data_IF_804046184802
#
_entry.id   IF_804046184802
#
_cell.length_a   1.000
_cell.length_b   1.000
_cell.length_c   1.000
_cell.angle_alpha   90.00
_cell.angle_beta   90.00
_cell.angle_gamma   90.00
#
_symmetry.space_group_name_H-M   'P 1'
#
loop_
_entity.id
_entity.type
_entity.pdbx_description
1 polymer ?
#
# COMPACT_ATOMS: atom_id res chain seq x y z
N UNK A 1 -61.40 16.07 15.86
CA UNK A 1 -60.83 17.21 16.59
C UNK A 1 -59.14 17.12 16.01
N UNK A 2 -58.97 17.65 15.32
CA UNK A 2 -57.59 19.18 14.87
C UNK A 2 -56.68 19.35 15.86
N UNK A 3 -55.67 19.13 15.21
CA UNK A 3 -55.01 20.00 13.79
C UNK A 3 -54.23 20.27 13.51
N UNK A 4 -53.58 19.86 12.05
CA UNK A 4 -52.62 20.44 11.34
C UNK A 4 -52.02 21.66 11.66
N UNK A 5 -50.41 21.86 11.39
CA UNK A 5 -49.81 22.30 11.45
C UNK A 5 -48.67 22.22 9.81
N UNK A 6 -48.73 22.90 9.14
CA UNK A 6 -47.64 23.18 8.36
C UNK A 6 -46.72 24.15 8.94
N UNK A 7 -45.37 23.98 8.51
CA UNK A 7 -44.89 24.95 7.60
C UNK A 7 -44.07 24.72 6.71
N UNK A 8 -43.62 25.64 5.48
CA UNK A 8 -43.28 25.58 4.26
C UNK A 8 -41.83 26.65 3.89
N UNK A 9 -40.88 25.59 3.75
CA UNK A 9 -40.19 26.74 2.68
C UNK A 9 -39.07 27.55 3.42
N UNK A 10 -37.69 27.55 2.80
CA UNK A 10 -36.83 28.39 2.20
C UNK A 10 -35.68 28.08 1.34
N UNK A 11 -35.92 28.37 0.13
CA UNK A 11 -34.96 28.48 -1.13
C UNK A 11 -33.92 29.79 -0.89
N UNK A 12 -33.20 29.36 -0.89
CA UNK A 12 -31.97 30.24 -1.00
C UNK A 12 -31.31 30.36 -2.19
N UNK A 13 -31.83 31.05 -3.00
CA UNK A 13 -30.96 31.60 -4.30
C UNK A 13 -29.72 32.12 -4.48
N UNK A 14 -29.15 31.50 -4.75
CA UNK A 14 -27.78 32.42 -4.66
C UNK A 14 -27.42 33.12 -6.38
N UNK A 15 -27.15 34.33 -6.26
CA UNK A 15 -27.01 35.32 -6.95
C UNK A 15 -25.78 35.46 -8.24
N UNK A 16 -25.81 35.00 -9.18
CA UNK A 16 -24.26 35.35 -10.05
C UNK A 16 -23.50 36.40 -10.40
N UNK A 17 -22.56 36.75 -10.19
CA UNK A 17 -21.84 37.96 -10.52
C UNK A 17 -20.75 37.92 -11.47
N UNK A 18 -21.48 38.49 -12.66
CA UNK A 18 -20.61 38.47 -14.16
C UNK A 18 -19.60 39.60 -14.06
N UNK A 19 -18.34 39.44 -13.88
CA UNK A 19 -17.19 39.87 -14.54
C UNK A 19 -16.56 40.08 -15.40
N UNK A 20 -17.19 41.63 -16.16
CA UNK A 20 -16.74 41.57 -17.76
C UNK A 20 -15.82 42.12 -18.38
N UNK A 21 -14.56 41.64 -18.51
CA UNK A 21 -13.26 41.74 -19.19
C UNK A 21 -13.13 42.85 -19.91
N UNK A 22 -12.66 44.26 -20.10
CA UNK A 22 -11.93 45.07 -21.23
C UNK A 22 -10.76 44.33 -21.18
N UNK A 23 -11.25 44.62 -22.85
CA UNK A 23 -9.52 44.32 -23.61
C UNK A 23 -9.14 46.10 -23.54
N UNK A 24 -7.87 45.83 -23.59
CA UNK A 24 -7.12 47.44 -24.18
C UNK A 24 -5.69 46.69 -25.05
N UNK A 25 -6.04 47.31 -26.39
CA UNK A 25 -5.25 47.20 -27.44
C UNK A 25 -4.13 48.47 -27.29
N UNK A 26 -2.43 48.14 -27.81
CA UNK A 26 -1.62 49.14 -27.78
C UNK A 26 -0.39 48.58 -28.43
N UNK A 27 -0.68 48.86 -29.12
CA UNK A 27 0.94 48.50 -30.27
C UNK A 27 2.04 49.64 -30.08
N UNK A 28 3.34 49.08 -29.92
CA UNK A 28 4.37 49.95 -30.00
C UNK A 28 5.25 48.77 -29.92
N UNK A 29 6.82 48.71 -31.00
CA UNK A 29 6.88 47.61 -31.29
C UNK A 29 8.55 48.43 -30.96
N UNK A 30 9.29 47.53 -30.27
CA UNK A 30 10.66 47.73 -30.49
C UNK A 30 11.39 46.26 -29.88
N UNK A 31 12.31 46.29 -30.65
CA UNK A 31 13.03 44.87 -30.93
C UNK A 31 14.52 44.95 -29.60
N UNK A 32 14.50 43.95 -29.10
CA UNK A 32 15.30 43.51 -27.58
C UNK A 32 15.84 42.18 -27.94
N UNK A 33 17.17 41.73 -27.96
CA UNK A 33 17.81 40.84 -28.26
C UNK A 33 17.74 40.11 -26.90
N UNK A 34 17.10 38.73 -27.28
CA UNK A 34 16.73 37.60 -26.25
C UNK A 34 18.36 37.28 -26.20
N UNK A 35 18.94 37.54 -25.02
CA UNK A 35 19.89 36.52 -24.26
C UNK A 35 19.22 34.95 -23.64
N UNK A 36 19.76 34.50 -24.45
CA UNK A 36 19.24 32.78 -24.10
C UNK A 36 19.68 32.29 -23.15
N UNK A 37 19.21 32.76 -21.54
CA UNK A 37 19.65 32.16 -20.30
C UNK A 37 19.08 30.82 -20.60
N UNK A 38 19.97 29.74 -20.54
CA UNK A 38 20.09 28.37 -20.40
C UNK A 38 20.07 28.45 -19.01
N UNK A 39 18.92 28.18 -18.15
CA UNK A 39 18.97 27.30 -17.02
C UNK A 39 19.31 25.90 -17.27
N UNK A 40 20.20 25.65 -16.93
CA UNK A 40 21.00 24.13 -16.38
C UNK A 40 20.02 23.99 -15.09
N UNK A 41 18.87 23.40 -15.44
CA UNK A 41 17.83 23.22 -14.25
C UNK A 41 18.52 21.32 -14.32
N UNK A 42 19.47 21.69 -13.51
CA UNK A 42 19.97 19.73 -12.78
C UNK A 42 19.03 19.05 -12.76
N UNK A 43 18.73 18.19 -13.18
CA UNK A 43 18.11 17.22 -12.71
C UNK A 43 17.83 16.58 -11.67
N UNK A 44 16.85 17.04 -10.34
CA UNK A 44 16.78 16.13 -9.49
C UNK A 44 16.82 14.90 -9.72
N UNK A 45 18.09 14.18 -9.12
CA UNK A 45 18.35 12.68 -8.41
C UNK A 45 17.11 12.16 -7.76
N UNK A 46 16.10 12.36 -7.98
CA UNK A 46 15.08 11.46 -6.88
C UNK A 46 15.70 9.97 -6.46
N UNK A 47 16.18 9.63 -5.42
CA UNK A 47 16.71 8.25 -4.71
C UNK A 47 15.96 7.28 -5.49
N UNK A 48 16.77 6.81 -6.72
CA UNK A 48 16.12 5.26 -7.08
C UNK A 48 16.12 4.33 -6.03
N UNK A 49 14.85 4.58 -5.30
CA UNK A 49 14.79 3.08 -3.72
C UNK A 49 14.77 1.96 -4.75
N UNK A 50 15.56 1.03 -4.50
CA UNK A 50 15.50 -0.48 -5.14
C UNK A 50 14.46 -0.99 -5.69
N UNK A 51 14.04 -1.20 -6.48
CA UNK A 51 12.09 -1.76 -6.59
C UNK A 51 12.03 -3.01 -5.48
N UNK A 52 13.17 -3.90 -4.81
CA UNK A 52 12.74 -5.06 -3.82
C UNK A 52 13.23 -4.30 -2.02
N UNK A 53 13.37 -2.97 -1.97
CA UNK A 53 13.87 -2.68 -0.83
C UNK A 53 12.28 -2.53 -0.09
N UNK A 54 11.42 -3.19 0.72
CA UNK A 54 10.31 -2.86 2.09
C UNK A 54 11.45 -1.73 2.74
N UNK A 55 10.80 -0.53 3.17
CA UNK A 55 11.26 0.47 3.79
C UNK A 55 11.99 0.10 5.39
N UNK A 56 12.96 -0.06 5.64
CA UNK A 56 12.93 -0.66 6.86
C UNK A 56 13.36 0.49 8.34
N UNK A 57 12.84 1.27 7.77
CA UNK A 57 12.43 2.74 8.54
C UNK A 57 11.09 2.58 9.11
N UNK A 58 11.46 3.47 10.17
CA UNK A 58 10.13 3.55 10.99
C UNK A 58 9.43 4.78 10.72
N UNK A 59 9.67 5.18 9.33
CA UNK A 59 8.92 6.27 8.82
C UNK A 59 7.96 5.85 7.64
N UNK A 60 6.88 6.16 7.48
CA UNK A 60 6.15 5.95 6.33
C UNK A 60 6.74 6.96 5.16
N UNK A 61 6.43 5.67 3.95
CA UNK A 61 7.19 6.02 2.71
C UNK A 61 6.19 7.00 1.80
N UNK A 62 5.96 7.68 1.27
CA UNK A 62 5.38 8.73 0.28
C UNK A 62 4.71 7.22 -0.36
N UNK A 63 3.46 7.09 -0.64
CA UNK A 63 2.33 6.37 -1.29
C UNK A 63 2.83 6.25 -2.96
N UNK A 64 3.57 5.28 -3.60
CA UNK A 64 3.98 5.51 -4.95
C UNK A 64 3.00 5.88 -6.25
N UNK A 65 1.99 5.93 -5.67
CA UNK A 65 0.69 6.34 -6.70
C UNK A 65 -0.04 7.08 -6.16
N UNK A 66 -1.15 7.63 -6.75
CA UNK A 66 -2.44 8.59 -6.23
C UNK A 66 -3.64 7.74 -5.23
N UNK A 67 -4.26 8.01 -5.04
CA UNK A 67 -5.27 7.02 -4.24
C UNK A 67 -6.07 7.03 -5.32
N UNK A 68 -6.44 7.46 -6.43
CA UNK A 68 -7.29 7.00 -7.30
C UNK A 68 -6.84 6.01 -8.18
N UNK A 69 -5.45 5.76 -8.58
CA UNK A 69 -4.79 5.15 -9.43
C UNK A 69 -5.29 3.60 -9.48
N UNK A 70 -5.91 2.70 -8.25
CA UNK A 70 -6.10 1.69 -8.00
C UNK A 70 -7.53 1.34 -8.34
N UNK A 71 -8.26 2.21 -9.17
CA UNK A 71 -9.82 2.03 -9.68
C UNK A 71 -9.88 0.94 -10.64
N UNK A 72 -10.85 0.60 -11.40
CA UNK A 72 -12.07 0.43 -10.21
C UNK A 72 -11.49 -0.87 -9.27
N UNK A 73 -10.91 -1.21 -8.89
CA UNK A 73 -10.41 -2.61 -8.36
C UNK A 73 -10.35 -2.50 -6.42
N UNK A 74 -9.82 -0.91 -6.10
CA UNK A 74 -9.50 -0.19 -4.68
C UNK A 74 -10.23 1.23 -4.72
N UNK A 75 -11.00 1.34 -4.49
CA UNK A 75 -11.46 3.02 -4.85
C UNK A 75 -10.75 4.04 -3.67
N UNK A 76 -10.75 5.10 -4.42
CA UNK A 76 -9.89 6.14 -3.81
C UNK A 76 -10.24 6.17 -2.25
N UNK A 77 -11.40 6.60 -1.84
CA UNK A 77 -11.26 6.43 -0.61
C UNK A 77 -10.87 5.67 0.57
N UNK A 78 -11.28 4.02 0.03
CA UNK A 78 -10.16 3.73 0.92
C UNK A 78 -9.20 3.45 1.00
N UNK A 79 -8.23 3.87 -0.42
CA UNK A 79 -6.85 4.13 0.11
C UNK A 79 -6.53 5.41 0.46
N UNK A 80 -7.27 6.72 0.36
CA UNK A 80 -7.16 7.85 1.47
C UNK A 80 -7.03 7.64 2.57
N UNK A 81 -7.78 6.82 3.15
CA UNK A 81 -8.60 6.25 4.83
C UNK A 81 -7.18 5.10 5.32
N UNK A 82 -6.79 4.61 4.62
CA UNK A 82 -5.99 3.14 4.38
C UNK A 82 -4.73 3.36 4.52
N UNK A 83 -4.46 4.79 3.72
CA UNK A 83 -2.83 4.96 3.97
C UNK A 83 -2.67 6.34 4.94
N UNK A 84 -4.03 7.26 4.77
CA UNK A 84 -3.43 8.87 5.56
C UNK A 84 -4.18 8.35 7.21
N UNK A 85 -4.79 7.53 6.95
CA UNK A 85 -5.24 6.98 8.95
C UNK A 85 -4.33 5.82 9.46
N UNK A 86 -4.60 4.78 9.03
CA UNK A 86 -4.45 3.55 9.37
C UNK A 86 -3.04 3.24 9.25
N UNK A 87 -2.46 3.41 8.11
CA UNK A 87 -1.33 3.40 8.20
C UNK A 87 -0.28 4.38 8.58
N UNK A 88 -0.77 5.81 8.56
CA UNK A 88 0.59 6.39 9.19
C UNK A 88 0.11 6.23 10.87
N UNK A 89 -1.05 6.01 11.77
CA UNK A 89 -1.37 5.62 13.06
C UNK A 89 -0.22 4.34 13.19
N UNK A 90 -0.03 3.39 12.21
CA UNK A 90 1.15 2.55 12.49
C UNK A 90 2.21 3.21 12.85
N UNK A 91 2.93 3.72 11.66
CA UNK A 91 3.87 4.56 11.86
C UNK A 91 4.52 5.63 12.76
N UNK A 92 3.38 6.52 13.20
CA UNK A 92 3.84 7.46 14.24
C UNK A 92 3.79 6.07 15.64
N UNK A 93 2.83 5.48 15.64
CA UNK A 93 3.18 4.29 17.08
C UNK A 93 4.68 3.79 17.02
N UNK A 94 5.18 3.29 16.05
CA UNK A 94 5.90 2.30 16.20
C UNK A 94 7.55 2.89 16.58
N UNK A 95 7.04 4.45 16.15
CA UNK A 95 8.45 5.85 16.42
C UNK A 95 7.78 5.94 17.68
N UNK A 96 6.87 6.22 18.37
CA UNK A 96 6.73 6.13 19.94
C UNK A 96 7.10 4.79 20.72
N UNK A 97 7.00 3.91 19.78
CA UNK A 97 7.37 2.21 20.80
C UNK A 97 8.82 2.67 21.05
N UNK A 98 9.49 2.97 19.13
CA UNK A 98 10.81 2.86 19.61
C UNK A 98 11.51 3.46 20.35
N UNK A 99 11.20 4.79 20.55
CA UNK A 99 12.34 6.23 21.71
C UNK A 99 11.39 5.16 23.26
N UNK A 100 10.72 4.92 23.12
CA UNK A 100 10.09 3.68 24.91
C UNK A 100 10.80 2.48 25.06
N UNK A 101 11.49 2.27 23.91
CA UNK A 101 12.28 1.13 24.17
C UNK A 101 13.53 0.64 24.22
N UNK A 102 13.98 2.44 23.96
CA UNK A 102 15.43 2.62 23.57
C UNK A 102 15.59 1.85 22.04
N UNK A 103 14.93 1.14 21.24
CA UNK A 103 15.52 0.95 19.70
C UNK A 103 15.83 2.29 19.03
N UNK A 104 17.07 2.61 18.55
CA UNK A 104 17.81 3.41 17.44
C UNK A 104 16.87 3.73 16.23
N UNK A 105 16.88 5.24 16.13
CA UNK A 105 15.96 5.34 14.56
C UNK A 105 17.14 4.74 13.73
N UNK A 106 18.31 4.63 13.80
CA UNK A 106 18.94 3.40 12.78
C UNK A 106 18.84 1.98 12.70
N UNK A 107 17.63 1.44 13.41
CA UNK A 107 17.67 0.35 13.65
C UNK A 107 16.77 -0.44 12.50
N UNK A 108 17.33 -1.49 11.89
CA UNK A 108 16.40 -2.04 10.75
C UNK A 108 15.25 -2.64 11.27
N UNK A 109 14.21 -2.02 10.99
CA UNK A 109 12.79 -2.46 11.16
C UNK A 109 12.57 -4.01 11.23
N UNK A 110 13.04 -4.77 10.19
CA UNK A 110 13.09 -6.08 9.99
C UNK A 110 13.87 -6.91 11.12
N UNK A 111 15.15 -6.41 11.49
CA UNK A 111 15.58 -6.86 12.82
C UNK A 111 14.79 -6.94 14.39
N UNK A 112 14.14 -5.94 14.08
CA UNK A 112 13.14 -5.70 15.33
C UNK A 112 12.04 -6.71 15.13
N UNK A 113 11.55 -6.80 14.22
CA UNK A 113 10.27 -7.94 13.63
C UNK A 113 10.99 -9.00 14.24
N UNK A 114 12.09 -9.24 13.29
CA UNK A 114 13.12 -11.07 13.84
C UNK A 114 13.21 -11.31 15.93
N UNK A 115 13.07 -10.56 15.92
CA UNK A 115 13.25 -10.68 18.05
C UNK A 115 12.02 -9.75 18.69
N UNK A 116 10.54 -9.94 17.66
CA UNK A 116 9.77 -9.49 18.54
C UNK A 116 9.15 -9.65 19.84
N UNK A 117 9.36 -10.88 19.81
CA UNK A 117 9.26 -11.77 21.35
C UNK A 117 9.75 -10.45 22.47
N UNK A 118 11.07 -9.96 22.22
CA UNK A 118 11.21 -9.35 23.17
C UNK A 118 11.04 -7.86 23.47
N UNK A 119 9.96 -7.62 22.76
CA UNK A 119 9.52 -6.31 22.72
C UNK A 119 7.76 -6.07 23.53
N UNK A 120 7.45 -4.97 23.45
CA UNK A 120 6.19 -4.99 24.01
C UNK A 120 5.28 -5.24 22.97
N UNK A 121 3.96 -5.75 23.52
CA UNK A 121 2.84 -5.45 22.65
C UNK A 121 2.42 -4.38 21.75
N UNK A 122 3.09 -3.29 22.11
CA UNK A 122 2.74 -1.86 21.26
C UNK A 122 3.84 -2.66 19.84
N UNK A 123 5.31 -2.62 20.45
CA UNK A 123 6.17 -2.92 19.33
C UNK A 123 5.35 -3.98 18.37
N UNK A 124 5.11 -4.54 18.66
CA UNK A 124 5.08 -5.96 18.12
C UNK A 124 3.43 -5.74 16.98
N UNK A 125 2.51 -5.10 17.57
CA UNK A 125 1.56 -4.48 16.54
C UNK A 125 1.51 -3.42 15.72
N UNK A 126 2.46 -2.67 16.17
CA UNK A 126 2.88 -1.39 15.39
C UNK A 126 3.54 -1.62 14.45
N UNK A 127 4.91 -2.19 14.98
CA UNK A 127 5.92 -2.23 14.26
C UNK A 127 5.75 -3.68 12.95
N UNK A 128 4.89 -4.39 13.27
CA UNK A 128 4.37 -5.55 12.09
C UNK A 128 3.12 -4.72 11.55
N UNK A 129 2.23 -3.96 11.80
CA UNK A 129 1.28 -2.84 11.20
C UNK A 129 2.53 -2.01 10.34
N UNK A 130 2.90 -1.42 10.30
CA UNK A 130 3.74 -0.36 10.08
C UNK A 130 4.33 -1.17 8.72
N UNK A 131 5.59 -2.37 8.84
CA UNK A 131 5.82 -3.10 7.77
C UNK A 131 5.29 -3.70 6.31
N UNK A 132 3.97 -4.20 7.14
CA UNK A 132 2.98 -5.07 6.74
C UNK A 132 2.35 -4.04 5.47
N UNK A 133 1.93 -2.50 5.60
CA UNK A 133 1.32 -2.03 4.89
C UNK A 133 2.57 -1.12 3.91
N UNK A 134 3.79 -0.87 4.34
CA UNK A 134 5.20 -0.37 3.58
C UNK A 134 4.94 -1.55 2.43
N UNK A 135 4.89 -2.49 2.79
CA UNK A 135 5.23 -3.96 1.94
C UNK A 135 3.72 -3.94 0.93
N UNK A 136 2.59 -3.92 1.32
CA UNK A 136 1.57 -3.56 0.68
C UNK A 136 1.40 -2.49 -0.39
N UNK A 137 1.78 -1.44 -0.30
CA UNK A 137 1.59 -0.42 -1.43
C UNK A 137 2.73 -0.90 -2.07
N UNK A 138 4.13 -1.57 -1.99
CA UNK A 138 4.92 -1.97 -3.20
C UNK A 138 4.59 -3.08 -3.89
N UNK A 139 3.69 -4.12 -3.40
CA UNK A 139 2.80 -5.33 -3.77
C UNK A 139 1.82 -4.77 -4.69
N UNK A 140 1.59 -3.57 -5.03
CA UNK A 140 0.29 -3.03 -5.90
C UNK A 140 0.37 -1.94 -7.08
N UNK A 141 -0.03 -1.93 -8.05
CA UNK A 141 0.35 -1.12 -9.04
C UNK A 141 -0.90 -0.78 -9.89
N UNK A 142 -1.33 0.53 -10.81
CA UNK A 142 -2.59 0.79 -11.57
C UNK A 142 -2.69 -0.51 -12.15
N UNK A 143 -3.90 -1.11 -12.55
CA UNK A 143 -3.87 -2.07 -13.55
C UNK A 143 -3.70 -2.11 -14.98
N UNK A 144 -3.60 -2.64 -15.76
CA UNK A 144 -3.27 -4.43 -14.90
C UNK A 144 -2.08 -4.75 -14.73
N UNK A 145 -2.17 -5.84 -14.27
CA UNK A 145 -1.03 -6.67 -13.25
C UNK A 145 -0.26 -7.09 -14.47
N UNK A 146 -0.45 -7.50 -15.24
CA UNK A 146 0.44 -8.52 -16.01
C UNK A 146 0.33 -9.71 -15.62
N UNK A 147 1.39 -10.78 -15.61
CA UNK A 147 1.48 -11.91 -15.07
C UNK A 147 3.24 -12.16 -14.68
N UNK A 148 3.56 -12.87 -13.92
CA UNK A 148 5.20 -12.83 -13.28
C UNK A 148 5.65 -13.69 -14.44
N UNK A 149 6.78 -13.29 -14.73
CA UNK A 149 7.70 -13.79 -15.51
C UNK A 149 8.98 -14.37 -14.60
N UNK A 150 10.28 -14.76 -15.66
CA UNK A 150 11.58 -15.18 -14.92
C UNK A 150 11.69 -16.25 -13.99
N UNK A 151 12.51 -15.98 -13.19
CA UNK A 151 12.46 -17.26 -11.92
C UNK A 151 11.26 -17.28 -11.23
N UNK A 152 10.36 -16.21 -10.81
CA UNK A 152 9.46 -15.97 -9.80
C UNK A 152 8.29 -16.65 -10.34
N UNK A 153 8.16 -16.76 -11.74
CA UNK A 153 6.84 -17.68 -12.70
C UNK A 153 7.71 -19.04 -12.86
N UNK A 154 8.76 -19.60 -13.25
CA UNK A 154 9.18 -21.51 -12.98
C UNK A 154 9.25 -21.78 -11.48
N UNK A 155 9.40 -20.36 -10.03
CA UNK A 155 9.41 -20.86 -8.55
C UNK A 155 7.66 -21.30 -8.56
N UNK A 156 6.81 -20.03 -8.79
CA UNK A 156 5.55 -20.29 -9.01
C UNK A 156 4.93 -22.03 -9.49
N UNK A 157 5.64 -22.17 -10.63
CA UNK A 157 5.27 -23.09 -11.56
C UNK A 157 5.68 -24.40 -10.98
N UNK A 158 6.42 -24.15 -10.24
CA UNK A 158 7.52 -25.76 -9.85
C UNK A 158 6.23 -25.77 -8.28
N UNK A 159 6.63 -24.55 -7.37
CA UNK A 159 5.57 -24.68 -5.45
C UNK A 159 4.34 -25.14 -6.08
N UNK A 160 3.45 -24.65 -6.86
CA UNK A 160 2.13 -24.64 -6.98
C UNK A 160 1.32 -25.38 -8.33
N UNK A 161 2.56 -25.80 -9.48
CA UNK A 161 1.80 -26.60 -10.71
C UNK A 161 2.06 -24.86 -11.57
N UNK A 162 0.50 -24.24 -11.10
CA UNK A 162 0.66 -23.05 -12.15
C UNK A 162 0.26 -22.03 -11.62
N UNK A 163 0.23 -20.65 -12.49
CA UNK A 163 0.07 -19.37 -11.93
C UNK A 163 -1.50 -19.38 -10.76
N UNK A 164 -2.47 -20.09 -11.73
CA UNK A 164 -3.91 -20.09 -11.59
C UNK A 164 -4.15 -21.41 -10.19
N UNK A 165 -3.25 -22.22 -10.48
CA UNK A 165 -3.47 -22.95 -9.30
C UNK A 165 -2.82 -21.79 -7.81
N UNK A 166 -1.66 -21.16 -7.74
CA UNK A 166 -0.86 -20.25 -7.29
C UNK A 166 -2.28 -19.32 -6.83
N UNK A 167 -3.15 -18.75 -7.51
CA UNK A 167 -4.11 -18.00 -7.33
C UNK A 167 -5.03 -17.86 -6.21
N UNK A 168 -5.33 -19.53 -6.68
CA UNK A 168 -6.73 -20.19 -6.09
C UNK A 168 -6.18 -20.59 -4.90
N UNK A 169 -4.62 -20.73 -4.45
CA UNK A 169 -4.17 -21.33 -2.76
C UNK A 169 -4.32 -19.81 -2.55
N UNK A 170 -3.82 -18.76 -2.80
CA UNK A 170 -3.51 -17.83 -2.26
C UNK A 170 -4.57 -17.16 -1.78
N UNK A 171 -5.74 -16.99 -2.53
CA UNK A 171 -7.25 -16.78 -2.39
C UNK A 171 -7.59 -17.23 -1.70
N UNK A 172 -7.63 -18.70 -1.32
CA UNK A 172 -8.05 -19.23 -0.06
C UNK A 172 -7.20 -19.21 1.23
N UNK A 173 -6.08 -19.16 1.24
CA UNK A 173 -5.72 -18.37 2.71
C UNK A 173 -6.04 -17.47 3.23
N UNK A 174 -6.12 -16.17 2.14
CA UNK A 174 -6.32 -15.06 2.15
C UNK A 174 -8.20 -15.28 2.81
N UNK A 175 -8.77 -15.97 2.17
CA UNK A 175 -10.42 -15.98 2.14
C UNK A 175 -10.69 -16.91 3.72
N UNK A 176 -9.68 -17.44 4.06
CA UNK A 176 -10.23 -18.82 5.52
C UNK A 176 -9.32 -17.91 6.52
N UNK A 177 -8.47 -16.45 6.25
CA UNK A 177 -8.56 -16.28 7.52
C UNK A 177 -9.29 -15.63 8.46
N UNK A 178 -9.63 -16.17 9.68
CA UNK A 178 -10.60 -16.08 10.33
C UNK A 178 -10.10 -14.35 11.03
N UNK A 179 -11.26 -13.78 11.14
CA UNK A 179 -11.18 -12.46 11.80
C UNK A 179 -10.20 -11.54 10.87
N UNK A 180 -9.44 -10.37 11.55
CA UNK A 180 -8.18 -9.59 10.56
C UNK A 180 -7.27 -10.07 10.92
N UNK A 181 -6.26 -9.98 9.63
CA UNK A 181 -5.05 -10.25 9.64
C UNK A 181 -4.64 -10.22 7.97
N UNK A 182 -3.81 -10.82 7.57
CA UNK A 182 -2.76 -11.00 5.97
C UNK A 182 -2.80 -12.61 5.85
N UNK A 183 -2.25 -12.49 4.47
CA UNK A 183 -2.45 -13.48 3.33
C UNK A 183 -0.83 -13.07 2.73
N UNK A 184 -0.32 -14.43 2.66
CA UNK A 184 1.42 -13.97 1.96
C UNK A 184 1.25 -15.34 1.06
N UNK A 185 2.88 -14.76 0.72
CA UNK A 185 3.48 -15.27 -0.34
C UNK A 185 4.81 -15.40 0.34
N UNK A 186 5.38 -16.24 0.76
CA UNK A 186 6.66 -15.68 0.95
C UNK A 186 7.97 -17.06 0.58
N UNK A 187 9.24 -16.74 0.71
CA UNK A 187 10.48 -17.80 0.77
C UNK A 187 10.42 -18.61 1.78
N UNK A 188 10.24 -19.52 1.52
CA UNK A 188 10.83 -20.35 2.87
C UNK A 188 12.22 -21.01 3.03
N UNK A 189 13.05 -21.34 4.16
CA UNK A 189 14.20 -21.33 4.66
C UNK A 189 14.93 -22.48 3.66
N UNK A 190 13.84 -23.34 3.16
CA UNK A 190 14.25 -24.24 2.20
C UNK A 190 14.31 -23.47 0.37
N UNK A 191 14.89 -22.21 0.36
CA UNK A 191 14.42 -21.52 -0.51
C UNK A 191 13.17 -21.90 -1.21
N UNK A 192 11.95 -22.37 -1.25
CA UNK A 192 10.64 -22.65 -1.95
C UNK A 192 9.88 -21.63 -1.43
N UNK A 193 8.70 -21.48 -2.20
CA UNK A 193 7.54 -20.96 -1.88
C UNK A 193 6.70 -21.65 -1.51
N UNK A 194 5.82 -20.71 -0.53
CA UNK A 194 4.74 -21.31 0.81
C UNK A 194 3.71 -19.92 0.63
N UNK A 195 2.73 -20.47 0.43
CA UNK A 195 1.79 -19.73 0.61
C UNK A 195 0.91 -19.91 2.43
N UNK A 196 0.89 -18.62 3.33
CA UNK A 196 -0.33 -18.65 4.44
C UNK A 196 -0.76 -17.50 4.68
N UNK A 197 -1.21 -17.76 5.90
CA UNK A 197 -1.73 -16.33 6.58
C UNK A 197 -1.41 -15.95 8.36
N UNK A 198 -1.83 -14.77 8.31
CA UNK A 198 -1.17 -14.29 10.01
C UNK A 198 -2.28 -13.46 10.43
N UNK A 199 -2.62 -13.51 11.64
CA UNK A 199 -4.03 -12.96 11.95
C UNK A 199 -3.46 -11.25 12.96
N UNK A 200 -4.12 -10.58 12.89
CA UNK A 200 -3.68 -8.99 13.33
C UNK A 200 -2.81 -8.55 12.42
N UNK A 201 -1.68 -8.34 13.10
CA UNK A 201 -0.58 -6.95 12.26
C UNK A 201 0.74 -8.35 12.91
N UNK A 202 0.87 -9.35 12.61
CA UNK A 202 1.89 -10.67 12.64
C UNK A 202 2.06 -10.75 11.21
N UNK A 203 3.35 -11.22 10.90
CA UNK A 203 3.87 -11.51 9.42
C UNK A 203 4.89 -12.44 10.10
N UNK A 204 5.40 -13.18 8.91
CA UNK A 204 6.17 -13.97 8.37
C UNK A 204 7.72 -13.86 8.65
N UNK A 205 8.38 -12.59 8.93
CA UNK A 205 9.58 -12.53 9.99
C UNK A 205 9.29 -12.82 10.92
N UNK A 206 8.08 -12.85 12.08
CA UNK A 206 8.34 -12.23 13.23
C UNK A 206 9.02 -13.85 14.20
N UNK A 207 9.71 -13.82 14.98
CA UNK A 207 10.26 -14.90 16.02
C UNK A 207 8.57 -15.56 16.32
N UNK A 208 8.02 -14.94 16.93
CA UNK A 208 6.47 -15.46 17.34
C UNK A 208 5.43 -15.73 15.91
N UNK A 209 5.77 -15.65 15.06
CA UNK A 209 4.70 -16.29 13.87
C UNK A 209 5.04 -17.82 14.03
N UNK A 210 3.84 -18.75 13.76
CA UNK A 210 4.10 -19.82 13.13
C UNK A 210 4.02 -20.39 11.99
N UNK A 211 4.06 -19.11 10.85
CA UNK A 211 4.10 -19.46 9.55
C UNK A 211 5.18 -18.37 9.27
N UNK A 212 6.58 -19.18 8.93
CA UNK A 212 7.50 -17.55 8.79
C UNK A 212 8.15 -17.92 7.16
N UNK A 213 8.98 -17.23 7.14
CA UNK A 213 9.64 -17.29 5.64
C UNK A 213 9.96 -15.21 4.91
N UNK A 214 10.48 -15.15 3.86
CA UNK A 214 10.92 -13.72 3.45
C UNK A 214 9.35 -13.47 2.62
N UNK A 215 8.64 -12.21 3.09
CA UNK A 215 8.14 -11.96 2.65
C UNK A 215 7.88 -11.52 0.97
N UNK A 216 7.17 -11.92 0.11
CA UNK A 216 7.33 -11.22 -1.31
C UNK A 216 6.02 -10.70 -1.78
N UNK A 217 4.75 -11.48 -1.20
CA UNK A 217 3.58 -10.39 -1.72
C UNK A 217 2.76 -10.69 -0.18
N UNK A 218 1.88 -9.89 -0.10
CA UNK A 218 1.11 -9.46 1.13
C UNK A 218 -0.32 -9.07 0.54
N UNK A 219 -1.30 -9.69 1.49
CA UNK A 219 -2.36 -8.76 0.85
C UNK A 219 -3.03 -8.75 2.75
N UNK A 220 -3.48 -7.65 2.64
CA UNK A 220 -4.39 -7.22 3.72
C UNK A 220 -6.25 -7.33 3.77
N UNK A 221 -6.34 -8.15 4.44
CA UNK A 221 -7.38 -8.60 4.74
C UNK A 221 -8.35 -8.46 5.94
N UNK A 222 -7.76 -7.53 6.72
CA UNK A 222 -8.60 -6.14 7.62
C UNK A 222 -9.96 -6.12 6.91
N UNK A 223 -10.67 -5.41 7.19
CA UNK A 223 -12.55 -5.07 6.91
C UNK A 223 -11.92 -3.56 6.47
N UNK A 224 -11.18 -2.37 6.80
CA UNK A 224 -10.84 -1.39 6.38
C UNK A 224 -10.34 -1.33 5.16
N UNK A 225 -9.71 -2.31 4.57
CA UNK A 225 -8.84 -2.73 3.47
C UNK A 225 -10.05 -2.71 2.30
N UNK A 226 -11.39 -3.39 2.91
CA UNK A 226 -12.29 -3.40 1.42
C UNK A 226 -13.30 -2.88 1.92
N UNK A 227 -14.12 -2.86 3.22
CA UNK A 227 -15.22 -2.92 3.55
C UNK A 227 -15.89 -1.68 2.59
N UNK A 228 -15.64 -0.04 2.39
CA UNK A 228 -16.17 0.41 1.84
C UNK A 228 -16.72 0.31 0.38
N UNK A 229 -16.06 -0.19 -0.41
CA UNK A 229 -16.38 -1.10 -1.91
C UNK A 229 -16.78 -2.65 -1.71
N UNK A 230 -16.89 -3.31 -0.95
CA UNK A 230 -16.90 -4.80 -1.26
C UNK A 230 -17.81 -5.34 0.08
N UNK A 231 -18.02 -4.31 1.35
CA UNK A 231 -18.78 -4.72 2.38
C UNK A 231 -17.97 -6.56 2.92
N UNK A 232 -18.77 -6.53 3.06
CA UNK A 232 -18.84 -8.42 3.47
C UNK A 232 -18.20 -9.00 2.96
N UNK A 233 -18.08 -9.05 1.15
CA UNK A 233 -17.87 -9.31 0.07
C UNK A 233 -16.20 -10.25 0.41
N UNK A 234 -15.25 -9.91 0.99
CA UNK A 234 -13.97 -10.27 1.26
C UNK A 234 -13.47 -11.25 -0.32
N UNK A 235 -13.97 -12.39 -0.55
CA UNK A 235 -13.82 -13.33 -2.00
C UNK A 235 -13.59 -12.12 -3.38
N UNK A 236 -14.53 -11.06 -3.37
CA UNK A 236 -14.63 -10.46 -4.03
C UNK A 236 -13.59 -9.50 -4.81
N UNK A 237 -13.06 -8.94 -2.98
CA UNK A 237 -12.35 -7.88 -3.07
C UNK A 237 -10.88 -8.50 -3.52
N UNK A 238 -10.94 -9.72 -2.76
CA UNK A 238 -9.30 -10.57 -3.19
C UNK A 238 -9.45 -11.00 -5.07
N UNK A 239 -10.41 -11.55 -5.19
CA UNK A 239 -10.20 -11.50 -6.85
C UNK A 239 -10.09 -10.37 -7.25
N UNK A 240 -10.62 -8.96 -7.12
CA UNK A 240 -10.14 -7.49 -7.71
C UNK A 240 -9.17 -7.07 -7.74
N UNK A 241 -8.11 -7.72 -6.60
CA UNK A 241 -6.77 -7.56 -5.63
C UNK A 241 -5.97 -7.73 -6.92
N UNK A 242 -5.83 -9.43 -7.46
CA UNK A 242 -4.94 -9.90 -8.08
C UNK A 242 -4.96 -9.18 -9.76
N UNK A 243 -6.17 -8.22 -9.96
CA UNK A 243 -5.35 -7.05 -11.13
C UNK A 243 -4.24 -6.11 -10.80
N UNK A 244 -4.02 -6.38 -9.32
CA UNK A 244 -3.39 -4.79 -9.09
C UNK A 244 -2.07 -5.03 -9.12
N UNK A 245 -1.63 -6.79 -8.82
CA UNK A 245 -0.38 -7.19 -8.34
C UNK A 245 0.91 -6.91 -8.82
N UNK A 246 1.51 -6.09 -8.29
CA UNK A 246 3.06 -5.67 -9.07
C UNK A 246 4.12 -6.52 -9.13
N UNK A 247 4.18 -7.57 -10.12
CA UNK A 247 4.86 -8.06 -10.23
C UNK A 247 5.98 -8.35 -10.47
N UNK A 248 6.69 -7.25 -11.24
CA UNK A 248 8.09 -6.60 -11.45
C UNK A 248 8.33 -6.73 -9.74
N UNK A 249 8.37 -5.91 -8.97
CA UNK A 249 8.14 -5.97 -7.36
C UNK A 249 8.41 -7.07 -7.05
N UNK A 250 7.53 -8.43 -6.69
CA UNK A 250 7.65 -9.49 -6.09
C UNK A 250 8.44 -10.10 -6.84
N UNK A 251 9.39 -9.92 -7.95
CA UNK A 251 10.06 -10.61 -8.65
C UNK A 251 11.52 -10.30 -8.21
N UNK A 252 11.49 -9.42 -8.25
CA UNK A 252 12.48 -8.24 -7.74
C UNK A 252 13.06 -8.86 -5.89
N UNK A 253 12.05 -9.11 -5.44
CA UNK A 253 11.74 -9.65 -3.95
C UNK A 253 12.56 -10.99 -3.87
N UNK A 254 11.75 -11.91 -4.67
CA UNK A 254 11.89 -12.84 -4.89
C UNK A 254 13.64 -13.52 -5.15
N UNK A 255 13.88 -12.20 -6.18
CA UNK A 255 15.82 -12.37 -6.58
C UNK A 255 16.57 -12.75 -5.23
N UNK A 256 16.08 -11.64 -4.70
CA UNK A 256 16.67 -10.93 -3.12
C UNK A 256 16.74 -11.80 -2.19
N UNK A 257 15.63 -13.15 -2.38
CA UNK A 257 15.59 -13.79 -1.23
C UNK A 257 16.12 -15.04 -1.44
N UNK A 258 16.70 -15.45 -3.06
CA UNK A 258 17.48 -16.69 -2.88
C UNK A 258 18.85 -16.64 -2.72
N UNK A 259 19.67 -14.95 -3.23
CA UNK A 259 20.75 -15.17 -3.09
C UNK A 259 21.31 -14.96 -1.59
#
# INVERSE_FOLDING_TARGET
MLAQDSNKNSRRSFIGTTVKAAVVTALTGNQLNALASTNNVSPILTPTVSPAFVGTSFTQFPLPYAYNALEPFIDALTMEIHYSKHAATYAKNVQDAAAAENVTANSNLEDVLQKISGYSTKMRNNAGGHYNHELFWKCMKAAPAGVPTGALASAINNSFGSLEAFKTQFADAAKNRFGSGWAWLVVGADKKLAIGSTANQDNPLMDVSTFKGFPLLGIDVWEHAYYLKYQNKRADYITAWFNLVNWDFVAARYEKAIL
#
